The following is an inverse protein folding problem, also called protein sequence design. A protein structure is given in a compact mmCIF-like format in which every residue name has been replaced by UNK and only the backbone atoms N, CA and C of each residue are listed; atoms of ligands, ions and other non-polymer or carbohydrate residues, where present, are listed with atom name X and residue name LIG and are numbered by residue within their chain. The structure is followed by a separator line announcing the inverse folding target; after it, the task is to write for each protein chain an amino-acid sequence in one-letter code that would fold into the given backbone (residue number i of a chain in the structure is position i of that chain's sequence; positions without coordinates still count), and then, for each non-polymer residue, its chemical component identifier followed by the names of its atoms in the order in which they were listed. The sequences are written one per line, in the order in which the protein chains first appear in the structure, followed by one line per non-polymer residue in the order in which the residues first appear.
data_IF_219874819539
#
_entry.id   IF_219874819539
#
_cell.length_a   1.000
_cell.length_b   1.000
_cell.length_c   1.000
_cell.angle_alpha   90.00
_cell.angle_beta   90.00
_cell.angle_gamma   90.00
#
_symmetry.space_group_name_H-M   'P 1'
#
loop_
_entity.id
_entity.type
_entity.pdbx_description
1 polymer ?
#
# COMPACT_ATOMS: atom_id res chain seq x y z
N UNK A 1 -13.26 -22.53 -17.71
CA UNK A 1 -13.28 -21.32 -18.47
C UNK A 1 -11.65 -20.60 -17.24
N UNK A 2 -10.51 -20.40 -18.08
CA UNK A 2 -9.56 -19.77 -17.66
C UNK A 2 -9.50 -18.76 -16.95
N UNK A 3 -9.30 -18.81 -15.40
CA UNK A 3 -8.98 -17.16 -14.85
C UNK A 3 -7.72 -17.07 -15.47
N UNK A 4 -7.33 -16.16 -16.68
CA UNK A 4 -6.10 -15.48 -16.20
C UNK A 4 -5.80 -14.68 -15.32
N UNK A 5 -4.86 -15.32 -14.99
CA UNK A 5 -3.93 -14.70 -13.83
C UNK A 5 -3.33 -13.45 -14.62
N UNK A 6 -4.20 -12.17 -14.23
CA UNK A 6 -3.77 -10.96 -14.64
C UNK A 6 -2.54 -10.85 -13.90
N UNK A 7 -1.13 -10.71 -13.82
CA UNK A 7 -0.56 -10.32 -13.98
C UNK A 7 -0.64 -8.65 -13.91
N UNK A 8 -1.95 -8.31 -13.37
CA UNK A 8 -2.19 -6.67 -13.86
C UNK A 8 -1.48 -6.01 -12.43
N UNK A 9 -0.80 -4.87 -12.16
CA UNK A 9 -0.22 -4.39 -11.46
C UNK A 9 -0.83 -3.50 -10.86
N UNK A 10 -0.86 -3.66 -9.11
CA UNK A 10 -2.08 -2.76 -8.40
C UNK A 10 -2.32 -1.64 -8.49
N UNK A 11 -3.45 -1.22 -9.14
CA UNK A 11 -3.53 0.45 -9.49
C UNK A 11 -4.02 0.93 -8.03
N UNK A 12 -2.93 1.62 -7.78
CA UNK A 12 -3.16 2.23 -6.77
C UNK A 12 -3.88 3.75 -6.61
N UNK A 13 -4.12 4.51 -7.53
CA UNK A 13 -5.19 5.74 -7.74
C UNK A 13 -6.32 5.77 -7.09
N UNK A 14 -6.88 4.76 -6.64
CA UNK A 14 -8.13 4.88 -5.73
C UNK A 14 -7.89 5.85 -4.35
N UNK A 15 -6.67 4.82 -3.56
CA UNK A 15 -6.17 5.08 -2.83
C UNK A 15 -5.19 6.53 -2.76
N UNK A 16 -4.64 6.87 -3.66
CA UNK A 16 -4.02 7.82 -3.94
C UNK A 16 -4.63 9.70 -4.68
N UNK A 17 -5.91 9.21 -5.01
CA UNK A 17 -6.88 10.27 -5.14
C UNK A 17 -7.87 10.19 -3.85
N UNK A 18 -7.44 9.63 -2.76
CA UNK A 18 -8.45 10.16 -1.03
C UNK A 18 -7.02 10.55 -0.09
N UNK A 19 -5.83 11.22 -0.52
CA UNK A 19 -4.83 11.55 0.35
C UNK A 19 -5.29 13.18 0.22
N UNK A 20 -5.41 13.87 1.16
CA UNK A 20 -5.75 15.07 1.71
C UNK A 20 -4.94 15.97 1.13
N UNK A 21 -4.70 16.79 0.27
CA UNK A 21 -4.15 17.83 -0.11
C UNK A 21 -3.90 19.17 0.10
N UNK A 22 -2.83 19.37 1.22
CA UNK A 22 -3.05 20.73 2.05
C UNK A 22 -1.78 21.20 2.23
N UNK A 23 -1.50 22.23 3.55
CA UNK A 23 -0.18 22.95 3.43
C UNK A 23 0.86 21.92 4.62
N UNK A 24 -0.05 20.82 5.17
CA UNK A 24 0.95 19.48 5.64
C UNK A 24 1.03 18.54 4.74
N UNK A 25 1.93 17.50 5.09
CA UNK A 25 1.80 16.57 4.80
C UNK A 25 0.71 15.10 4.38
N UNK A 26 0.72 14.79 3.26
CA UNK A 26 -0.93 14.02 2.80
C UNK A 26 -1.03 13.24 3.85
N UNK A 27 -2.08 12.98 4.62
CA UNK A 27 -2.88 12.24 5.46
C UNK A 27 -3.99 11.69 4.88
N UNK A 28 -4.01 9.83 4.49
CA UNK A 28 -5.26 9.19 4.20
C UNK A 28 -6.19 9.32 5.30
N UNK A 29 -7.29 9.87 5.04
CA UNK A 29 -7.98 9.60 6.12
C UNK A 29 -8.82 8.53 6.78
N UNK A 30 -8.67 7.23 6.16
CA UNK A 30 -9.16 6.22 6.64
C UNK A 30 -8.15 5.26 7.28
N UNK A 31 -8.11 4.20 7.64
CA UNK A 31 -7.11 2.66 8.06
C UNK A 31 -6.17 2.62 6.76
N UNK A 32 -5.50 3.44 6.54
CA UNK A 32 -4.25 3.29 5.57
C UNK A 32 -3.98 1.82 5.40
N UNK A 33 -3.73 1.48 6.50
CA UNK A 33 -3.13 0.15 6.57
C UNK A 33 -4.27 -0.99 5.98
N UNK A 34 -5.31 -0.81 6.83
CA UNK A 34 -6.25 -1.78 6.31
C UNK A 34 -6.68 -1.94 5.00
N UNK A 35 -6.97 -0.58 4.40
CA UNK A 35 -7.18 -0.48 3.47
C UNK A 35 -5.79 -1.18 2.15
N UNK A 36 -4.89 -0.46 2.42
CA UNK A 36 -3.56 -1.24 1.60
C UNK A 36 -3.90 -2.78 1.49
N UNK A 37 -4.53 -3.23 2.63
CA UNK A 37 -3.79 -4.68 2.75
C UNK A 37 -5.27 -5.23 2.04
N UNK A 38 -6.44 -4.96 1.93
CA UNK A 38 -7.83 -5.16 1.33
C UNK A 38 -7.38 -4.65 -0.28
N UNK A 39 -7.06 -4.12 -0.88
CA UNK A 39 -6.72 -3.65 -1.86
C UNK A 39 -5.25 -4.59 -2.80
N UNK A 40 -4.46 -4.80 -2.04
CA UNK A 40 -3.81 -6.32 -2.43
C UNK A 40 -4.16 -7.48 -2.28
N UNK A 41 -5.17 -7.82 -1.72
CA UNK A 41 -6.07 -8.93 -0.93
C UNK A 41 -4.93 -9.93 -0.08
N UNK A 42 -4.56 -9.19 0.74
CA UNK A 42 -3.64 -9.29 1.82
C UNK A 42 -4.06 -9.31 3.40
N UNK A 43 -5.30 -9.20 3.41
CA UNK A 43 -6.18 -8.65 5.14
C UNK A 43 -5.75 -9.39 5.65
N UNK A 44 -5.86 -11.32 5.51
CA UNK A 44 -6.23 -12.47 6.23
C UNK A 44 -4.73 -12.55 6.20
N UNK A 45 -3.33 -12.23 5.39
CA UNK A 45 -2.19 -13.06 4.75
C UNK A 45 -0.99 -12.59 5.86
N UNK A 46 -0.35 -13.04 7.09
CA UNK A 46 0.78 -12.51 7.43
C UNK A 46 2.01 -11.90 6.98
N UNK A 47 1.82 -12.04 5.60
CA UNK A 47 2.53 -11.68 4.73
C UNK A 47 2.32 -10.23 4.26
N UNK A 48 1.08 -9.63 4.54
CA UNK A 48 0.38 -8.41 4.40
C UNK A 48 0.73 -7.22 5.25
N UNK A 49 0.83 -7.82 6.64
CA UNK A 49 1.33 -7.54 7.67
C UNK A 49 2.62 -6.50 7.95
N UNK A 50 3.34 -8.16 7.45
CA UNK A 50 5.07 -7.63 7.59
C UNK A 50 5.75 -6.60 6.63
N UNK A 51 4.70 -6.66 5.39
CA UNK A 51 4.92 -5.82 4.09
C UNK A 51 4.20 -4.57 5.02
N UNK A 52 3.27 -4.37 5.16
CA UNK A 52 3.06 -2.51 5.57
C UNK A 52 4.12 -2.17 7.05
N UNK A 53 4.76 -3.07 7.59
CA UNK A 53 5.80 -2.63 8.79
C UNK A 53 6.78 -2.26 7.95
N UNK A 54 7.25 -3.40 7.14
CA UNK A 54 8.27 -3.14 6.25
C UNK A 54 8.50 -1.14 5.88
N UNK A 55 7.17 -1.17 4.82
CA UNK A 55 6.94 0.25 4.22
C UNK A 55 6.96 1.45 5.46
N UNK A 56 6.44 1.09 6.55
CA UNK A 56 6.38 1.86 7.69
C UNK A 56 8.05 2.24 7.87
N UNK A 57 8.49 1.33 8.50
CA UNK A 57 10.00 1.38 8.77
C UNK A 57 11.02 1.81 7.98
N UNK A 58 10.60 1.69 6.68
CA UNK A 58 11.43 2.23 5.30
C UNK A 58 10.83 3.86 5.31
N UNK A 59 10.08 4.27 5.60
CA UNK A 59 9.59 5.55 5.61
C UNK A 59 9.90 6.18 6.29
N UNK A 60 9.96 5.17 7.61
CA UNK A 60 10.63 6.26 8.76
C UNK A 60 12.36 7.14 8.65
N UNK A 61 12.84 6.69 7.74
CA UNK A 61 14.44 6.90 7.42
C UNK A 61 13.94 8.31 6.60
N UNK A 62 12.83 8.83 6.39
CA UNK A 62 12.62 9.75 5.31
C UNK A 62 11.16 10.99 6.04
N UNK A 63 10.51 10.93 5.56
CA UNK A 63 9.50 11.56 5.95
C UNK A 63 8.27 10.81 6.46
N UNK A 64 8.14 9.48 6.69
CA UNK A 64 7.32 8.46 7.14
C UNK A 64 5.60 8.99 6.74
N UNK A 65 5.44 10.00 5.70
CA UNK A 65 4.06 9.97 5.10
C UNK A 65 3.32 9.00 4.13
N UNK A 66 2.22 8.84 4.56
CA UNK A 66 1.02 8.10 3.66
C UNK A 66 1.63 7.80 2.44
N UNK A 67 1.52 9.16 1.42
CA UNK A 67 2.52 8.67 -0.34
C UNK A 67 3.04 7.63 -0.08
N UNK A 68 4.52 7.72 0.61
CA UNK A 68 6.11 7.24 1.06
C UNK A 68 5.54 5.97 1.46
N UNK A 69 4.43 5.69 2.99
CA UNK A 69 4.28 4.17 2.62
C UNK A 69 3.41 3.11 1.75
N UNK A 70 2.68 3.82 0.68
CA UNK A 70 2.08 3.59 -0.19
C UNK A 70 2.97 2.85 -1.00
N UNK A 71 3.92 3.92 -1.39
CA UNK A 71 4.96 3.66 -2.64
C UNK A 71 5.71 2.66 -1.79
N UNK A 72 6.40 2.38 -0.87
CA UNK A 72 7.31 1.21 -0.27
C UNK A 72 6.15 -0.22 -0.02
N UNK A 73 5.27 -0.01 0.14
CA UNK A 73 4.21 -1.81 0.34
C UNK A 73 3.63 -2.04 -1.31
N UNK A 74 3.68 -0.78 -2.39
CA UNK A 74 3.79 -1.54 -3.53
C UNK A 74 4.60 -2.02 -3.84
N UNK A 75 5.62 -1.72 -3.20
CA UNK A 75 7.25 -2.45 -4.11
C UNK A 75 7.37 -3.31 -3.46
N UNK A 76 6.77 -3.82 -2.03
CA UNK A 76 6.98 -5.32 -1.36
C UNK A 76 5.88 -5.95 -1.65
N UNK A 77 4.61 -5.84 -1.83
CA UNK A 77 3.75 -6.68 -2.73
C UNK A 77 4.45 -7.55 -4.00
N UNK A 78 4.45 -6.34 -4.66
CA UNK A 78 5.60 -6.26 -5.99
C UNK A 78 6.31 -8.03 -5.57
N UNK A 79 6.99 -8.24 -4.58
CA UNK A 79 7.96 -9.17 -4.46
C UNK A 79 7.46 -10.66 -3.86
N UNK A 80 6.17 -9.67 -3.06
CA UNK A 80 5.31 -10.96 -2.76
C UNK A 80 4.68 -12.20 -3.82
N UNK A 81 4.19 -11.31 -5.15
CA UNK A 81 3.32 -11.92 -5.96
C UNK A 81 4.33 -12.51 -6.76
N UNK A 82 4.26 -14.14 -7.11
CA UNK A 82 4.93 -14.62 -7.82
C UNK A 82 4.65 -14.69 -9.76
#
# INVERSE_FOLDING_TARGET
MNPQLMTGKIDWNPILCQLNTGSQLPTYPGDLKMDLLRHAGLVDQPQGEAAYQLAVEISRLTTCCDPEIIYWFSRLVDLIEP
#
